data_IF_693294249799
#
_entry.id   IF_693294249799
#
_cell.length_a   1.000
_cell.length_b   1.000
_cell.length_c   1.000
_cell.angle_alpha   90.00
_cell.angle_beta   90.00
_cell.angle_gamma   90.00
#
_symmetry.space_group_name_H-M   'P 1'
#
loop_
_entity.id
_entity.type
_entity.pdbx_description
1 polymer ?
#
# COMPACT_ATOMS: atom_id res chain seq x y z
N UNK A 1 -1.05 48.80 20.67
CA UNK A 1 -2.19 48.37 19.70
C UNK A 1 -1.49 47.40 18.32
N UNK A 2 -2.52 46.40 18.51
CA UNK A 2 -2.54 45.04 18.05
C UNK A 2 -2.49 45.73 16.69
N UNK A 3 -1.95 44.85 15.51
CA UNK A 3 -2.46 45.14 14.47
C UNK A 3 -2.91 43.73 14.33
N UNK A 4 -4.24 44.10 13.90
CA UNK A 4 -5.28 43.39 12.88
C UNK A 4 -4.20 42.45 11.70
N UNK A 5 -4.64 40.61 12.45
CA UNK A 5 -4.41 39.93 10.86
C UNK A 5 -5.04 40.36 9.63
N UNK A 6 -4.37 40.07 8.70
CA UNK A 6 -5.10 40.28 7.59
C UNK A 6 -5.88 39.19 7.26
N UNK A 7 -7.48 39.05 7.45
CA UNK A 7 -8.93 38.43 7.65
C UNK A 7 -8.77 37.84 6.31
N UNK A 8 -8.56 37.76 5.03
CA UNK A 8 -8.53 37.00 4.08
C UNK A 8 -7.86 37.45 2.64
N UNK A 9 -6.64 37.01 2.01
CA UNK A 9 -6.05 36.98 0.96
C UNK A 9 -7.02 36.28 -0.30
N UNK A 10 -7.33 36.88 -1.51
CA UNK A 10 -7.94 36.82 -2.38
C UNK A 10 -7.15 37.09 -3.66
N UNK A 11 -6.02 36.11 -3.88
CA UNK A 11 -5.49 36.81 -5.28
C UNK A 11 -5.85 35.78 -6.87
N UNK A 12 -5.44 36.27 -7.78
CA UNK A 12 -6.10 35.75 -8.96
C UNK A 12 -5.00 36.05 -10.08
N UNK A 13 -4.13 35.20 -10.36
CA UNK A 13 -3.35 36.14 -11.61
C UNK A 13 -3.41 35.12 -13.26
N UNK A 14 -3.88 35.98 -14.01
CA UNK A 14 -3.55 35.49 -15.26
C UNK A 14 -2.56 34.68 -16.01
N UNK A 15 -2.30 34.06 -17.09
CA UNK A 15 -0.94 33.39 -17.53
C UNK A 15 0.25 34.16 -17.89
N UNK A 16 1.20 33.92 -16.81
CA UNK A 16 2.55 34.14 -16.39
C UNK A 16 3.69 33.68 -17.06
N UNK A 17 4.74 34.15 -17.23
CA UNK A 17 6.12 33.38 -17.37
C UNK A 17 6.45 32.87 -15.95
N UNK A 18 7.61 32.94 -15.55
CA UNK A 18 8.52 32.37 -14.31
C UNK A 18 7.49 33.00 -13.30
N UNK A 19 7.15 31.97 -11.94
CA UNK A 19 6.68 33.21 -10.72
C UNK A 19 7.53 32.81 -10.00
N UNK A 20 7.94 33.23 -9.00
CA UNK A 20 8.71 33.44 -7.43
C UNK A 20 8.15 33.95 -6.63
N UNK A 21 7.62 33.22 -5.16
CA UNK A 21 6.99 34.34 -4.58
C UNK A 21 6.65 33.34 -3.38
N UNK A 22 7.01 34.52 -2.09
CA UNK A 22 7.09 34.08 -1.04
C UNK A 22 5.63 34.84 0.29
N UNK A 23 4.96 34.25 0.54
CA UNK A 23 4.06 34.83 1.21
C UNK A 23 4.28 34.53 2.67
N UNK A 24 4.06 35.39 3.92
CA UNK A 24 3.98 35.63 5.68
C UNK A 24 3.10 34.97 5.98
N UNK A 25 2.90 35.03 6.94
CA UNK A 25 1.99 34.20 8.08
C UNK A 25 0.45 34.85 7.70
N UNK A 26 -0.61 34.32 7.27
CA UNK A 26 -2.07 34.61 7.28
C UNK A 26 -3.03 33.65 8.15
N UNK A 27 -4.29 34.23 8.28
CA UNK A 27 -5.22 33.49 8.73
C UNK A 27 -6.05 32.47 7.69
N UNK A 28 -5.97 33.25 6.66
CA UNK A 28 -6.69 32.40 5.41
C UNK A 28 -6.26 33.31 4.03
N UNK A 29 -6.47 32.09 3.19
CA UNK A 29 -5.31 32.55 1.95
C UNK A 29 -6.26 31.81 0.67
N UNK A 30 -6.52 32.50 -0.28
CA UNK A 30 -7.06 31.80 -1.51
C UNK A 30 -6.43 32.48 -2.91
N UNK A 31 -5.77 31.32 -3.45
CA UNK A 31 -4.72 31.93 -4.36
C UNK A 31 -5.61 30.52 -5.80
N UNK A 32 -5.80 31.75 -6.89
CA UNK A 32 -6.18 31.13 -8.21
C UNK A 32 -5.14 31.62 -9.46
N UNK A 33 -3.95 30.59 -9.60
CA UNK A 33 -3.07 30.70 -10.72
C UNK A 33 -4.05 29.99 -12.43
N UNK A 34 -3.73 30.92 -13.31
CA UNK A 34 -3.85 30.48 -14.77
C UNK A 34 -2.42 29.52 -14.96
N UNK A 35 -2.14 29.41 -15.98
CA UNK A 35 -1.66 29.21 -16.64
C UNK A 35 -0.15 29.79 -16.83
N UNK A 36 1.10 28.98 -15.74
CA UNK A 36 2.46 29.39 -15.61
C UNK A 36 3.63 28.56 -16.03
N UNK A 37 4.37 29.50 -16.32
CA UNK A 37 5.74 28.87 -17.13
C UNK A 37 6.33 27.54 -15.34
N UNK A 38 6.86 28.08 -14.89
CA UNK A 38 7.84 27.79 -13.66
C UNK A 38 7.34 28.39 -12.64
N UNK A 39 6.69 27.36 -11.59
CA UNK A 39 6.23 28.13 -10.08
C UNK A 39 7.25 27.28 -8.81
N UNK A 40 7.51 28.73 -8.12
CA UNK A 40 8.38 28.36 -7.13
C UNK A 40 7.75 29.04 -5.76
N UNK A 41 7.33 28.27 -4.98
CA UNK A 41 6.22 29.23 -3.82
C UNK A 41 6.50 28.98 -2.48
N UNK A 42 6.86 29.46 -1.50
CA UNK A 42 7.36 29.23 0.13
C UNK A 42 6.09 29.92 0.64
N UNK A 43 5.31 29.23 1.59
CA UNK A 43 4.26 29.56 2.65
C UNK A 43 4.27 29.79 3.80
N UNK A 44 4.01 30.82 4.54
CA UNK A 44 4.32 30.85 6.02
C UNK A 44 2.99 29.83 6.83
N UNK A 45 3.44 30.05 7.93
CA UNK A 45 2.11 29.29 8.93
C UNK A 45 0.53 30.08 8.54
N UNK A 46 -0.55 29.35 8.74
CA UNK A 46 -1.58 29.81 7.78
C UNK A 46 -2.30 29.11 8.68
N UNK A 47 -3.91 29.01 8.82
CA UNK A 47 -4.59 28.71 9.51
C UNK A 47 -5.52 27.84 8.41
N UNK A 48 -6.15 28.70 7.33
CA UNK A 48 -6.73 28.04 6.54
C UNK A 48 -6.59 28.52 5.05
N UNK A 49 -6.19 27.13 4.16
CA UNK A 49 -5.31 27.79 2.60
C UNK A 49 -6.09 26.86 1.41
N UNK A 50 -6.88 27.54 0.45
CA UNK A 50 -7.01 27.16 -0.78
C UNK A 50 -6.35 27.64 -1.77
N UNK A 51 -5.92 26.19 -2.88
CA UNK A 51 -5.15 26.77 -3.94
C UNK A 51 -5.89 26.14 -5.01
N UNK A 52 -5.79 26.61 -6.17
CA UNK A 52 -6.33 25.93 -7.32
C UNK A 52 -5.60 26.90 -8.83
N UNK A 53 -4.29 26.09 -9.07
CA UNK A 53 -3.52 26.11 -10.12
C UNK A 53 -3.62 25.75 -11.18
N UNK A 54 -3.27 26.67 -12.50
CA UNK A 54 -4.14 25.59 -13.78
C UNK A 54 -2.67 25.34 -14.48
N UNK A 55 -2.79 24.53 -15.59
CA UNK A 55 -1.78 24.12 -16.32
C UNK A 55 0.06 24.60 -16.27
N UNK A 56 0.93 23.41 -15.99
CA UNK A 56 2.55 24.29 -15.95
C UNK A 56 3.76 23.54 -16.37
N UNK A 57 4.88 24.09 -16.53
CA UNK A 57 6.01 22.98 -17.05
C UNK A 57 6.53 22.68 -15.36
N UNK A 58 6.93 23.44 -14.30
CA UNK A 58 7.53 23.40 -13.20
C UNK A 58 7.25 23.60 -11.78
N UNK A 59 6.75 22.65 -10.88
CA UNK A 59 5.88 23.22 -9.32
C UNK A 59 7.29 22.79 -8.52
N UNK A 60 7.57 23.68 -7.74
CA UNK A 60 7.99 23.63 -6.89
C UNK A 60 7.17 24.51 -5.47
N UNK A 61 6.40 23.78 -3.81
CA UNK A 61 6.46 24.60 -3.14
C UNK A 61 6.76 23.89 -1.62
N UNK A 62 6.99 24.83 -0.50
CA UNK A 62 7.00 24.63 0.73
C UNK A 62 6.48 25.07 1.24
N UNK A 63 5.67 24.11 1.82
CA UNK A 63 4.55 25.23 2.97
C UNK A 63 4.58 24.57 4.27
N UNK A 64 5.08 25.94 5.40
CA UNK A 64 5.39 25.81 6.45
C UNK A 64 3.90 25.09 7.29
N UNK A 65 4.09 25.08 9.08
CA UNK A 65 3.40 24.61 9.54
C UNK A 65 1.65 24.88 9.77
N UNK A 66 0.97 24.47 9.20
CA UNK A 66 -0.42 25.73 9.09
C UNK A 66 -1.79 24.64 9.64
N UNK A 67 -3.34 25.06 9.52
CA UNK A 67 -4.49 23.93 9.70
C UNK A 67 -4.50 23.43 8.41
N UNK A 68 -5.94 23.37 7.78
CA UNK A 68 -6.34 22.83 7.17
C UNK A 68 -6.11 23.03 5.61
N UNK A 69 -5.80 22.17 4.48
CA UNK A 69 -4.80 22.45 3.03
C UNK A 69 -5.92 21.90 2.43
N UNK A 70 -6.77 22.45 1.14
CA UNK A 70 -7.17 22.13 0.03
C UNK A 70 -6.54 22.84 -1.17
N UNK A 71 -6.01 21.92 -1.90
CA UNK A 71 -5.53 21.99 -3.31
C UNK A 71 -6.11 21.23 -4.05
N UNK A 72 -6.19 22.26 -5.63
CA UNK A 72 -6.23 21.19 -6.94
C UNK A 72 -5.53 21.91 -7.92
N UNK A 73 -5.06 21.00 -8.59
CA UNK A 73 -4.03 20.80 -9.69
C UNK A 73 -4.80 20.48 -11.18
N UNK A 74 -4.49 21.26 -11.87
CA UNK A 74 -4.31 20.74 -13.42
C UNK A 74 -3.02 20.11 -13.75
N UNK A 75 -2.47 19.62 -15.23
CA UNK A 75 -1.48 18.97 -15.29
C UNK A 75 -0.37 19.98 -15.35
N UNK A 76 0.76 19.10 -14.87
CA UNK A 76 2.09 19.40 -14.49
C UNK A 76 2.99 18.65 -15.45
N UNK A 77 4.17 19.17 -16.12
CA UNK A 77 5.32 18.27 -16.01
C UNK A 77 5.96 17.26 -15.07
N UNK A 78 6.53 18.46 -14.29
CA UNK A 78 7.58 18.16 -12.78
C UNK A 78 6.76 19.20 -11.68
N UNK A 79 6.55 18.19 -10.51
CA UNK A 79 5.51 18.41 -9.15
C UNK A 79 6.51 18.03 -8.00
N UNK A 80 6.93 19.13 -7.24
CA UNK A 80 7.72 19.04 -5.94
C UNK A 80 6.83 19.63 -4.90
N UNK A 81 6.28 18.88 -3.65
CA UNK A 81 5.77 19.39 -2.85
C UNK A 81 6.02 19.08 -1.20
N UNK A 82 6.62 19.75 -0.44
CA UNK A 82 7.11 19.67 0.78
C UNK A 82 6.19 20.28 1.92
N UNK A 83 5.67 19.51 2.82
CA UNK A 83 4.59 20.24 3.64
C UNK A 83 5.24 19.86 4.71
N UNK A 84 5.39 20.97 5.65
CA UNK A 84 5.59 20.77 7.48
C UNK A 84 4.21 19.96 8.13
N UNK A 85 4.08 20.07 8.85
CA UNK A 85 3.19 19.49 9.59
C UNK A 85 1.36 20.78 9.70
N UNK A 86 0.31 19.65 8.90
CA UNK A 86 -0.68 20.20 8.67
C UNK A 86 -1.78 20.05 9.54
N UNK A 87 -3.13 20.87 9.40
CA UNK A 87 -4.43 19.83 10.30
C UNK A 87 -4.86 19.06 8.75
N UNK A 88 -5.78 19.02 8.05
CA UNK A 88 -6.81 18.21 7.42
C UNK A 88 -6.07 18.66 6.58
N UNK A 89 -5.85 17.84 5.15
CA UNK A 89 -5.31 17.89 3.98
C UNK A 89 -6.23 17.52 3.14
N UNK A 90 -6.96 17.92 1.68
CA UNK A 90 -7.49 17.72 0.57
C UNK A 90 -6.91 18.01 -0.48
N UNK A 91 -6.32 16.99 -1.19
CA UNK A 91 -5.41 17.32 -2.58
C UNK A 91 -6.28 16.30 -3.96
N UNK A 92 -6.43 17.24 -4.86
CA UNK A 92 -6.24 16.61 -6.46
C UNK A 92 -5.57 17.74 -6.88
N UNK A 93 -4.78 15.75 -7.82
CA UNK A 93 -3.79 16.56 -8.20
C UNK A 93 -3.96 15.91 -9.88
N UNK A 94 -3.56 16.65 -11.11
CA UNK A 94 -4.02 16.42 -12.47
C UNK A 94 -2.97 14.95 -12.89
N UNK A 95 -2.85 14.78 -14.10
CA UNK A 95 -1.49 13.74 -14.64
C UNK A 95 -0.84 14.94 -14.52
N UNK A 96 1.10 13.69 -14.22
CA UNK A 96 2.21 14.64 -14.18
C UNK A 96 2.95 13.68 -15.01
N UNK A 97 4.24 13.98 -15.30
CA UNK A 97 5.28 12.68 -15.70
C UNK A 97 6.04 12.71 -14.31
N UNK A 98 6.71 13.16 -13.21
CA UNK A 98 7.50 13.09 -12.25
C UNK A 98 6.77 14.20 -10.78
N UNK A 99 6.37 13.28 -10.26
CA UNK A 99 5.11 13.71 -9.05
C UNK A 99 6.07 13.22 -7.33
N UNK A 100 6.58 14.33 -6.69
CA UNK A 100 7.51 14.06 -5.60
C UNK A 100 6.71 14.84 -4.68
N UNK A 101 6.14 14.07 -3.86
CA UNK A 101 5.61 14.48 -2.45
C UNK A 101 6.21 14.15 -0.75
N UNK A 102 6.76 14.91 -0.20
CA UNK A 102 6.86 14.84 1.07
C UNK A 102 5.98 15.27 2.45
N UNK A 103 5.25 14.61 2.81
CA UNK A 103 4.26 15.34 3.91
C UNK A 103 4.80 14.84 5.37
N UNK A 104 5.43 16.08 6.32
CA UNK A 104 5.08 16.25 8.03
C UNK A 104 3.63 15.19 8.45
N UNK A 105 4.02 15.50 9.61
CA UNK A 105 2.93 14.77 10.57
C UNK A 105 1.75 15.71 10.17
N UNK A 106 0.19 14.68 10.74
CA UNK A 106 -0.76 16.17 10.18
C UNK A 106 -1.70 15.14 11.11
N UNK A 107 -3.28 15.99 10.78
CA UNK A 107 -4.48 15.36 10.83
C UNK A 107 -5.03 14.41 9.44
N UNK A 108 -6.13 14.44 9.08
CA UNK A 108 -6.71 13.45 8.09
C UNK A 108 -6.39 13.99 7.34
N UNK A 109 -6.09 12.99 5.95
CA UNK A 109 -5.63 13.20 4.64
C UNK A 109 -6.53 12.56 3.66
N UNK A 110 -6.80 13.21 2.81
CA UNK A 110 -7.83 12.63 1.17
C UNK A 110 -6.82 12.95 0.34
N UNK A 111 -5.84 12.17 -0.63
CA UNK A 111 -5.31 12.55 -1.83
C UNK A 111 -6.35 11.24 -3.24
N UNK A 112 -6.47 12.58 -4.27
CA UNK A 112 -6.63 11.53 -5.69
C UNK A 112 -5.56 12.41 -6.77
N UNK A 113 -4.93 11.44 -6.78
CA UNK A 113 -3.65 11.51 -7.91
C UNK A 113 -3.94 10.95 -9.66
N UNK A 114 -3.79 11.98 -10.37
CA UNK A 114 -3.89 11.43 -11.73
C UNK A 114 -2.88 10.58 -11.89
N UNK A 115 -2.97 10.44 -13.57
CA UNK A 115 -1.81 9.35 -14.16
C UNK A 115 -0.20 10.07 -14.14
N UNK A 116 0.58 9.37 -13.99
CA UNK A 116 1.59 10.04 -13.77
C UNK A 116 2.77 8.83 -14.37
N UNK A 117 4.29 9.57 -14.70
CA UNK A 117 5.05 8.14 -15.10
C UNK A 117 6.06 7.41 -13.77
N UNK A 118 6.42 8.65 -13.01
CA UNK A 118 7.43 8.64 -11.96
C UNK A 118 6.58 9.41 -10.39
N UNK A 119 6.14 8.26 -9.72
CA UNK A 119 5.03 8.77 -8.44
C UNK A 119 5.97 8.37 -7.53
N UNK A 120 6.19 9.09 -6.13
CA UNK A 120 6.74 9.26 -5.00
C UNK A 120 6.15 10.22 -4.32
N UNK A 121 5.98 9.03 -2.87
CA UNK A 121 5.10 9.66 -1.62
C UNK A 121 5.44 9.21 -0.49
N UNK A 122 5.98 10.46 0.21
CA UNK A 122 6.64 9.45 1.45
C UNK A 122 5.55 11.02 2.72
N UNK A 123 4.90 9.71 3.31
CA UNK A 123 4.03 10.56 4.17
C UNK A 123 4.31 10.58 6.11
N UNK A 124 4.91 11.47 7.05
CA UNK A 124 4.24 11.17 7.67
C UNK A 124 3.53 10.79 9.17
N UNK A 125 3.49 11.27 10.25
CA UNK A 125 2.65 10.58 11.06
C UNK A 125 1.12 10.95 10.52
N UNK A 126 0.14 10.55 9.98
CA UNK A 126 -0.97 11.28 9.82
C UNK A 126 -2.10 10.52 10.80
N UNK A 127 -3.59 11.18 10.72
CA UNK A 127 -4.62 10.58 11.25
C UNK A 127 -4.74 9.50 9.92
N UNK A 128 -6.64 9.91 9.95
CA UNK A 128 -7.31 9.18 8.82
C UNK A 128 -6.63 9.22 8.10
N UNK A 129 -6.26 8.09 6.88
CA UNK A 129 -5.50 8.23 5.56
C UNK A 129 -6.33 7.60 4.17
N UNK A 130 -7.13 8.43 3.10
CA UNK A 130 -7.82 8.05 1.73
C UNK A 130 -6.89 8.30 0.59
N UNK A 131 -6.28 7.53 -0.20
CA UNK A 131 -5.67 7.68 -0.86
C UNK A 131 -6.18 7.33 -2.48
N UNK A 132 -6.72 7.66 -3.24
CA UNK A 132 -6.71 7.44 -4.93
C UNK A 132 -5.55 7.41 -5.69
N UNK A 133 -4.98 6.51 -5.81
CA UNK A 133 -3.40 6.93 -7.35
C UNK A 133 -4.29 6.31 -8.53
N UNK A 134 -3.80 7.16 -9.58
CA UNK A 134 -4.29 7.01 -11.36
C UNK A 134 -3.23 5.53 -11.70
N UNK A 135 -3.43 5.06 -12.77
CA UNK A 135 -2.64 4.59 -13.10
C UNK A 135 -0.81 5.33 -13.37
N UNK A 136 -0.25 4.43 -13.09
CA UNK A 136 1.47 4.45 -12.85
C UNK A 136 2.28 3.90 -13.52
N UNK A 137 3.66 4.22 -14.10
CA UNK A 137 4.88 3.45 -14.35
C UNK A 137 5.21 2.87 -13.22
N UNK A 138 5.93 3.71 -12.36
CA UNK A 138 6.92 3.73 -11.19
C UNK A 138 6.08 3.87 -10.00
N UNK A 139 5.46 3.40 -9.06
CA UNK A 139 5.00 4.01 -8.11
C UNK A 139 5.90 3.71 -6.53
N UNK A 140 6.40 4.59 -5.81
CA UNK A 140 6.48 4.18 -3.87
C UNK A 140 6.06 5.05 -3.25
N UNK A 141 5.14 4.31 -2.17
CA UNK A 141 4.36 4.90 -1.39
C UNK A 141 5.15 4.52 0.17
N UNK A 142 5.64 5.23 0.56
CA UNK A 142 6.08 5.40 2.03
C UNK A 142 5.47 6.04 2.92
N UNK A 143 4.85 5.36 4.00
CA UNK A 143 3.90 5.88 5.09
C UNK A 143 4.17 5.62 6.33
N UNK A 144 4.49 6.79 7.30
CA UNK A 144 4.33 6.47 9.04
C UNK A 144 3.61 5.35 9.62
N UNK A 145 3.32 5.87 10.47
CA UNK A 145 2.22 5.58 11.40
C UNK A 145 0.78 6.13 11.46
N UNK A 146 -0.28 5.48 10.91
CA UNK A 146 -1.46 6.18 10.06
C UNK A 146 -2.13 5.52 11.73
N UNK A 147 -3.65 6.26 11.57
CA UNK A 147 -5.00 5.56 11.95
C UNK A 147 -5.40 4.74 10.78
N UNK A 148 -6.82 5.30 10.21
CA UNK A 148 -6.97 4.27 9.67
C UNK A 148 -6.64 4.69 7.99
N UNK A 149 -6.57 3.60 7.15
CA UNK A 149 -6.17 3.67 5.25
C UNK A 149 -6.64 2.91 4.71
N UNK A 150 -7.44 3.58 3.85
CA UNK A 150 -7.77 3.37 2.59
C UNK A 150 -6.82 3.61 1.25
N UNK A 151 -6.48 2.99 0.81
CA UNK A 151 -5.74 3.19 -0.60
C UNK A 151 -6.81 2.56 -1.81
N UNK A 152 -6.49 3.18 -2.93
CA UNK A 152 -7.29 2.46 -4.27
C UNK A 152 -5.97 2.75 -5.21
N UNK A 153 -5.28 1.92 -5.81
CA UNK A 153 -3.89 2.08 -6.44
C UNK A 153 -4.49 1.50 -7.56
N UNK A 154 -4.81 2.42 -9.17
CA UNK A 154 -4.48 1.65 -10.59
C UNK A 154 -3.63 1.24 -10.90
N UNK A 155 -3.62 0.70 -12.41
CA UNK A 155 -2.66 -0.23 -12.92
C UNK A 155 -1.59 0.83 -12.77
N UNK A 156 -0.57 -0.71 -12.43
CA UNK A 156 1.00 0.03 -12.10
C UNK A 156 2.20 -1.02 -12.69
N UNK A 157 3.15 -0.86 -13.33
CA UNK A 157 4.37 -1.43 -13.78
C UNK A 157 5.02 -2.06 -12.74
N UNK A 158 5.79 -0.70 -12.04
CA UNK A 158 6.78 -1.25 -11.12
C UNK A 158 5.82 -0.36 -9.44
N UNK A 159 6.03 -1.79 -8.35
CA UNK A 159 5.19 -1.19 -7.36
C UNK A 159 5.67 -1.17 -5.82
N UNK A 160 5.88 0.15 -5.52
CA UNK A 160 6.63 0.03 -4.03
C UNK A 160 5.75 0.01 -2.91
N UNK A 161 5.18 -0.33 -2.04
CA UNK A 161 4.82 -0.22 -0.57
C UNK A 161 5.70 -0.56 0.72
N UNK A 162 5.62 0.92 1.62
CA UNK A 162 5.90 0.53 2.52
C UNK A 162 5.43 1.05 3.98
N UNK A 163 3.94 0.46 4.77
CA UNK A 163 3.37 1.22 5.57
C UNK A 163 3.74 0.55 6.97
N UNK A 164 4.09 1.76 7.41
CA UNK A 164 4.04 1.68 9.13
C UNK A 164 2.81 1.33 9.70
N UNK A 165 3.45 1.41 11.19
CA UNK A 165 2.22 0.71 11.87
C UNK A 165 0.53 1.33 11.67
N UNK A 166 -0.27 0.83 11.98
CA UNK A 166 -1.52 1.87 12.29
C UNK A 166 -3.07 0.77 12.47
N UNK A 167 -3.81 1.65 12.17
CA UNK A 167 -5.10 0.98 12.45
C UNK A 167 -5.64 -0.21 11.39
N UNK A 168 -7.14 0.52 10.94
CA UNK A 168 -7.21 -0.47 9.80
C UNK A 168 -6.90 -0.49 8.51
N UNK A 169 -6.30 -1.53 7.85
CA UNK A 169 -5.93 -1.40 6.79
C UNK A 169 -6.47 -2.01 5.39
N UNK A 170 -7.13 -1.13 4.45
CA UNK A 170 -7.67 -1.38 3.20
C UNK A 170 -7.00 -1.49 2.33
N UNK A 171 -6.19 -1.86 1.22
CA UNK A 171 -5.83 -1.57 0.12
C UNK A 171 -6.24 -2.44 -1.56
N UNK A 172 -6.84 -1.66 -2.11
CA UNK A 172 -7.39 -2.24 -3.78
C UNK A 172 -6.19 -1.91 -4.59
N UNK A 173 -5.77 -2.87 -5.36
CA UNK A 173 -4.67 -2.90 -6.31
C UNK A 173 -5.32 -3.15 -7.81
N UNK A 174 -4.84 -2.43 -8.93
CA UNK A 174 -5.17 -2.45 -10.19
C UNK A 174 -4.59 -3.65 -10.61
N UNK A 175 -4.77 -3.92 -12.35
CA UNK A 175 -3.83 -4.76 -12.79
C UNK A 175 -2.11 -4.12 -12.54
N UNK A 176 -1.14 -5.34 -12.67
CA UNK A 176 0.14 -4.64 -12.38
C UNK A 176 1.25 -5.65 -12.99
N UNK A 177 2.54 -5.05 -12.74
CA UNK A 177 3.63 -5.59 -13.32
C UNK A 177 4.07 -6.30 -11.43
N UNK A 178 5.59 -5.46 -11.51
CA UNK A 178 5.64 -6.37 -10.12
C UNK A 178 4.98 -5.17 -8.79
N UNK A 179 5.23 -5.84 -7.57
CA UNK A 179 4.79 -5.64 -6.54
C UNK A 179 5.43 -6.09 -5.58
N UNK A 180 6.23 -5.06 -4.91
CA UNK A 180 6.82 -5.27 -3.44
C UNK A 180 6.01 -4.37 -2.49
N UNK A 181 5.66 -5.32 -1.28
CA UNK A 181 4.68 -4.72 -0.13
C UNK A 181 5.61 -4.75 1.60
N UNK A 182 5.70 -4.00 1.90
CA UNK A 182 5.41 -4.22 3.45
C UNK A 182 5.17 -3.89 4.15
N UNK A 183 4.35 -4.32 5.43
CA UNK A 183 3.34 -3.56 6.22
C UNK A 183 4.10 -4.45 7.68
N UNK A 184 4.12 -3.35 8.25
CA UNK A 184 4.08 -3.14 9.48
C UNK A 184 2.84 -3.85 10.47
N UNK A 185 2.91 -3.94 11.90
CA UNK A 185 1.64 -4.43 12.71
C UNK A 185 0.58 -3.39 12.40
N UNK A 186 -0.68 -3.92 11.92
CA UNK A 186 -1.87 -3.49 12.49
C UNK A 186 -3.05 -4.41 12.39
N UNK A 187 -4.26 -3.35 13.42
CA UNK A 187 -5.10 -4.21 13.75
C UNK A 187 -5.77 -4.92 12.97
N UNK A 188 -6.22 -4.70 11.72
CA UNK A 188 -7.03 -5.40 10.64
C UNK A 188 -6.29 -5.17 9.02
N UNK A 189 -6.38 -6.47 8.30
CA UNK A 189 -5.61 -6.27 6.79
C UNK A 189 -6.82 -6.42 5.88
N UNK A 190 -7.05 -5.83 4.93
CA UNK A 190 -7.75 -6.40 4.15
C UNK A 190 -7.31 -5.95 2.32
N UNK A 191 -6.45 -6.94 1.96
CA UNK A 191 -6.23 -6.15 0.26
C UNK A 191 -6.31 -7.33 -0.98
N UNK A 192 -6.97 -6.24 -1.70
CA UNK A 192 -7.50 -6.91 -3.13
C UNK A 192 -6.72 -7.18 -4.26
N UNK A 193 -5.82 -7.87 -4.68
CA UNK A 193 -5.35 -7.53 -5.50
C UNK A 193 -5.65 -8.28 -7.08
N UNK A 194 -5.93 -7.39 -8.44
CA UNK A 194 -6.19 -8.04 -9.56
C UNK A 194 -5.40 -8.97 -10.31
N UNK A 195 -4.88 -8.73 -11.04
CA UNK A 195 -3.35 -9.55 -11.88
C UNK A 195 -2.60 -8.52 -11.27
N UNK A 196 -1.20 -9.68 -10.96
CA UNK A 196 0.46 -8.91 -11.09
C UNK A 196 1.37 -9.71 -11.55
N UNK A 197 2.32 -9.78 -12.11
CA UNK A 197 3.13 -9.99 -12.72
C UNK A 197 3.68 -10.60 -11.60
N UNK A 198 5.10 -10.12 -11.07
CA UNK A 198 5.75 -11.03 -9.75
C UNK A 198 5.22 -10.20 -8.20
N UNK A 199 5.10 -10.83 -7.12
CA UNK A 199 4.22 -10.40 -6.06
C UNK A 199 5.19 -10.68 -5.11
N UNK A 200 5.70 -9.95 -4.40
CA UNK A 200 6.46 -9.90 -3.14
C UNK A 200 6.25 -8.98 -1.82
N UNK A 201 5.89 -9.85 -0.60
CA UNK A 201 4.88 -9.13 0.48
C UNK A 201 5.66 -9.85 1.67
N UNK A 202 5.67 -9.22 2.47
CA UNK A 202 6.34 -8.92 4.06
C UNK A 202 4.72 -8.55 4.34
N UNK A 203 4.01 -9.32 5.65
CA UNK A 203 3.05 -8.83 6.84
C UNK A 203 3.42 -9.25 7.97
N UNK A 204 3.42 -7.92 8.90
CA UNK A 204 3.70 -7.83 10.21
C UNK A 204 2.51 -8.66 10.68
N UNK A 205 2.73 -8.71 12.27
CA UNK A 205 1.78 -9.45 12.71
C UNK A 205 0.13 -8.67 13.18
N UNK A 206 -1.08 -9.65 12.90
CA UNK A 206 -2.01 -8.71 12.69
C UNK A 206 -3.53 -9.44 13.81
N UNK A 207 -4.22 -8.84 14.08
CA UNK A 207 -5.37 -9.70 14.75
C UNK A 207 -6.32 -10.28 13.70
N UNK A 208 -6.67 -10.18 12.35
CA UNK A 208 -7.03 -10.49 11.47
C UNK A 208 -6.67 -10.21 10.39
N UNK A 209 -6.87 -10.62 9.19
CA UNK A 209 -6.32 -11.34 7.66
C UNK A 209 -7.10 -11.32 6.63
N UNK A 210 -6.85 -10.60 5.76
CA UNK A 210 -8.02 -11.27 4.38
C UNK A 210 -7.46 -10.48 2.98
N UNK A 211 -6.74 -11.70 2.30
CA UNK A 211 -6.13 -11.53 1.36
C UNK A 211 -7.07 -12.02 -0.35
N UNK A 212 -7.19 -11.60 -0.84
CA UNK A 212 -8.01 -11.77 -2.09
C UNK A 212 -7.09 -11.48 -3.60
N UNK A 213 -6.09 -12.58 -3.66
CA UNK A 213 -4.58 -12.29 -5.11
C UNK A 213 -5.88 -13.12 -6.40
N UNK A 214 -5.90 -12.40 -7.13
CA UNK A 214 -6.26 -12.84 -8.52
C UNK A 214 -5.45 -13.82 -9.37
N UNK A 215 -4.76 -13.36 -10.71
CA UNK A 215 -3.89 -14.08 -11.56
C UNK A 215 -2.60 -13.65 -10.73
N UNK A 216 -1.29 -14.59 -10.78
CA UNK A 216 0.00 -13.98 -10.63
C UNK A 216 0.53 -15.02 -11.08
N UNK A 217 1.87 -14.49 -11.46
CA UNK A 217 2.73 -15.64 -12.29
C UNK A 217 4.34 -15.58 -10.75
N UNK A 218 4.60 -15.40 -10.06
CA UNK A 218 5.20 -15.40 -9.08
C UNK A 218 5.01 -15.07 -7.86
N UNK A 219 4.88 -15.80 -6.60
CA UNK A 219 4.32 -15.41 -5.39
C UNK A 219 5.20 -15.13 -4.60
N UNK A 220 6.09 -14.30 -3.60
CA UNK A 220 7.22 -14.75 -2.14
C UNK A 220 6.47 -13.66 -1.24
N UNK A 221 6.10 -14.65 -0.48
CA UNK A 221 4.93 -13.93 0.69
C UNK A 221 5.77 -14.50 2.24
N UNK A 222 6.08 -13.39 2.92
CA UNK A 222 6.43 -13.87 4.54
C UNK A 222 4.61 -13.21 5.16
N UNK A 223 4.26 -13.75 6.13
CA UNK A 223 3.54 -13.72 6.90
C UNK A 223 3.85 -13.85 8.77
N UNK A 224 3.82 -12.60 9.01
CA UNK A 224 3.85 -12.99 10.51
C UNK A 224 2.74 -13.38 11.25
N UNK A 225 2.49 -13.71 12.37
CA UNK A 225 1.38 -14.30 13.43
C UNK A 225 0.10 -13.66 13.43
N UNK A 226 -1.04 -14.36 13.25
CA UNK A 226 -2.15 -13.92 13.39
C UNK A 226 -3.44 -14.56 13.35
N UNK A 227 -4.30 -14.03 14.39
CA UNK A 227 -5.35 -14.76 15.11
C UNK A 227 -6.06 -15.75 13.89
N UNK A 228 -6.25 -14.48 12.92
CA UNK A 228 -7.53 -15.29 11.91
C UNK A 228 -7.14 -14.98 10.28
N UNK A 229 -7.25 -15.71 10.19
CA UNK A 229 -6.42 -16.23 8.04
C UNK A 229 -7.31 -16.21 7.30
N UNK A 230 -7.47 -15.45 6.62
CA UNK A 230 -8.15 -15.98 4.97
C UNK A 230 -7.69 -15.49 3.91
N UNK A 231 -6.78 -16.52 3.26
CA UNK A 231 -5.93 -16.29 1.98
C UNK A 231 -7.21 -17.05 0.70
N UNK A 232 -7.72 -15.93 -0.16
CA UNK A 232 -8.18 -16.64 -1.42
C UNK A 232 -7.18 -16.53 -2.64
N UNK A 233 -6.56 -17.22 -3.13
CA UNK A 233 -5.57 -16.83 -4.43
C UNK A 233 -6.25 -17.78 -5.66
N UNK A 234 -5.90 -16.52 -6.82
CA UNK A 234 -6.50 -16.76 -7.98
C UNK A 234 -5.22 -18.12 -8.81
N UNK A 235 -5.30 -18.02 -9.84
CA UNK A 235 -4.37 -19.17 -10.19
C UNK A 235 -3.09 -18.50 -10.04
N UNK A 236 -1.70 -19.27 -9.60
CA UNK A 236 -0.54 -19.09 -9.28
C UNK A 236 0.19 -19.94 -9.80
N UNK A 237 1.04 -19.39 -10.61
CA UNK A 237 2.32 -20.43 -11.04
C UNK A 237 3.37 -20.85 -10.35
N UNK A 238 4.26 -19.79 -9.99
CA UNK A 238 5.01 -20.08 -8.55
C UNK A 238 4.41 -19.53 -7.52
N UNK A 239 4.38 -20.62 -6.29
CA UNK A 239 4.78 -20.03 -4.68
C UNK A 239 5.03 -20.24 -3.63
N UNK A 240 5.72 -19.32 -3.17
CA UNK A 240 6.88 -19.73 -2.33
C UNK A 240 6.32 -18.76 -0.85
N UNK A 241 6.15 -19.78 0.35
CA UNK A 241 5.14 -18.93 1.57
C UNK A 241 6.04 -19.30 2.48
N UNK A 242 6.15 -18.31 3.48
CA UNK A 242 6.97 -18.58 5.30
C UNK A 242 5.62 -18.21 5.98
N UNK A 243 5.37 -19.04 6.79
CA UNK A 243 4.09 -18.70 7.46
C UNK A 243 4.59 -18.73 9.40
N UNK A 244 4.79 -17.77 9.50
CA UNK A 244 4.48 -18.02 11.26
C UNK A 244 3.17 -18.15 12.02
N UNK A 245 3.13 -18.99 13.26
CA UNK A 245 2.27 -20.00 13.98
C UNK A 245 1.13 -18.94 14.36
N UNK A 246 -0.46 -19.95 13.52
CA UNK A 246 -1.44 -18.94 13.45
C UNK A 246 -2.41 -20.31 14.03
N UNK A 247 -3.17 -19.46 14.81
CA UNK A 247 -4.34 -20.25 15.19
C UNK A 247 -5.30 -20.93 14.71
N UNK A 248 -6.32 -19.98 13.81
CA UNK A 248 -7.02 -20.77 12.97
C UNK A 248 -6.70 -20.08 11.20
N UNK A 249 -6.87 -21.13 10.74
CA UNK A 249 -6.48 -21.04 9.12
C UNK A 249 -7.38 -21.80 8.05
N UNK A 250 -7.94 -20.37 7.04
CA UNK A 250 -9.10 -21.00 5.90
C UNK A 250 -8.07 -20.39 4.95
N UNK A 251 -7.94 -21.69 3.63
CA UNK A 251 -7.49 -21.14 2.64
C UNK A 251 -7.82 -22.11 1.35
N UNK A 252 -7.68 -21.64 0.68
CA UNK A 252 -8.54 -22.08 -0.76
C UNK A 252 -7.39 -21.91 -2.49
N UNK A 253 -6.85 -22.58 -2.80
CA UNK A 253 -5.64 -22.47 -3.61
C UNK A 253 -6.18 -23.47 -4.98
N UNK A 254 -5.57 -23.36 -6.07
CA UNK A 254 -5.49 -23.40 -7.32
C UNK A 254 -4.34 -23.58 -8.13
N UNK A 255 -2.80 -23.81 -7.51
CA UNK A 255 -2.02 -23.50 -7.91
C UNK A 255 -1.56 -24.35 -9.72
N UNK A 256 -0.77 -24.02 -10.12
CA UNK A 256 -0.18 -24.54 -11.41
C UNK A 256 0.81 -24.01 -11.48
N UNK A 257 2.22 -25.00 -10.44
CA UNK A 257 3.07 -25.15 -10.54
C UNK A 257 3.84 -25.45 -9.33
N UNK A 258 5.28 -25.25 -9.32
CA UNK A 258 5.73 -25.82 -8.16
C UNK A 258 5.73 -25.33 -6.88
N UNK A 259 5.10 -25.83 -5.61
CA UNK A 259 4.90 -24.97 -4.22
C UNK A 259 5.69 -25.92 -3.07
N UNK A 260 6.69 -24.55 -2.77
CA UNK A 260 7.41 -25.06 -1.30
C UNK A 260 6.58 -24.16 -0.05
N UNK A 261 6.41 -24.91 1.00
CA UNK A 261 5.76 -24.15 1.94
C UNK A 261 6.78 -25.03 3.58
N UNK A 262 7.31 -23.92 4.40
CA UNK A 262 7.84 -23.94 5.48
C UNK A 262 7.61 -23.38 6.81
N UNK A 263 6.32 -24.94 7.17
CA UNK A 263 5.47 -24.38 8.57
C UNK A 263 5.80 -25.25 10.06
N UNK A 264 5.87 -24.56 10.49
CA UNK A 264 5.30 -24.91 12.11
C UNK A 264 4.24 -24.90 13.08
N UNK A 265 3.21 -25.96 12.87
CA UNK A 265 2.04 -25.51 12.98
C UNK A 265 1.73 -25.98 14.52
N UNK A 266 0.85 -24.81 15.12
CA UNK A 266 0.28 -24.87 16.72
C UNK A 266 -1.44 -24.93 16.43
N UNK A 267 -2.31 -25.69 15.69
CA UNK A 267 -3.62 -25.20 15.17
C UNK A 267 -4.27 -26.27 14.60
N UNK A 268 -5.94 -25.69 14.11
CA UNK A 268 -6.45 -26.24 13.69
C UNK A 268 -6.81 -25.19 12.13
N UNK A 269 -6.28 -26.19 11.16
CA UNK A 269 -6.42 -25.87 9.78
C UNK A 269 -7.51 -27.03 8.97
N UNK A 270 -7.68 -25.88 7.85
CA UNK A 270 -9.10 -26.23 7.14
C UNK A 270 -8.42 -25.68 5.72
N UNK A 271 -7.42 -26.52 4.75
CA UNK A 271 -6.82 -26.40 3.76
C UNK A 271 -7.47 -26.70 2.29
N UNK A 272 -8.12 -26.35 1.25
CA UNK A 272 -9.03 -26.86 0.11
C UNK A 272 -7.50 -26.89 -1.22
N UNK A 273 -7.32 -27.89 -1.00
CA UNK A 273 -5.84 -27.88 -2.54
C UNK A 273 -6.16 -28.40 -3.56
N UNK A 274 -6.41 -28.06 -4.86
CA UNK A 274 -6.62 -28.60 -6.34
C UNK A 274 -5.58 -29.08 -6.85
N UNK A 275 -4.02 -29.53 -6.91
CA UNK A 275 -2.82 -28.87 -7.40
C UNK A 275 -2.44 -30.16 -8.32
N UNK A 276 -2.04 -29.07 -9.61
CA UNK A 276 -1.65 -29.81 -10.66
C UNK A 276 -0.08 -29.50 -10.72
N UNK A 277 1.15 -29.96 -10.27
CA UNK A 277 2.55 -29.89 -9.89
C UNK A 277 3.32 -31.37 -8.69
N UNK A 278 4.43 -30.66 -8.66
CA UNK A 278 5.11 -31.49 -7.63
C UNK A 278 5.67 -30.47 -6.50
N UNK A 279 5.13 -31.24 -5.08
CA UNK A 279 5.08 -30.45 -4.11
C UNK A 279 6.79 -30.81 -3.11
N UNK A 280 7.33 -30.24 -2.25
CA UNK A 280 8.38 -30.62 -1.25
C UNK A 280 7.72 -30.00 -0.15
N UNK A 281 7.11 -31.06 0.95
CA UNK A 281 6.63 -30.43 2.10
C UNK A 281 7.79 -30.82 3.22
N UNK A 282 8.31 -29.79 3.95
CA UNK A 282 9.17 -30.48 5.43
C UNK A 282 7.76 -29.86 6.74
N UNK A 283 7.41 -31.36 7.62
CA UNK A 283 6.52 -30.89 8.21
C UNK A 283 7.11 -31.95 9.77
N UNK A 284 6.97 -31.10 10.85
CA UNK A 284 6.83 -31.97 12.14
C UNK A 284 5.99 -31.49 12.88
N UNK A 285 5.09 -32.79 12.83
CA UNK A 285 3.54 -33.02 13.46
C UNK A 285 3.50 -32.87 15.08
N UNK A 286 2.58 -32.27 15.46
CA UNK A 286 1.64 -32.22 16.89
C UNK A 286 0.29 -32.02 16.90
N UNK A 287 -0.36 -31.80 15.19
CA UNK A 287 -1.71 -31.07 15.68
C UNK A 287 -2.53 -31.78 14.96
N UNK A 288 -3.76 -31.92 14.69
CA UNK A 288 -4.93 -32.43 14.03
C UNK A 288 -5.34 -31.57 12.53
N UNK A 289 -4.98 -31.66 11.30
CA UNK A 289 -5.53 -31.31 10.44
C UNK A 289 -6.76 -32.22 9.42
N UNK A 290 -7.33 -31.11 8.64
CA UNK A 290 -8.48 -31.96 7.55
C UNK A 290 -8.53 -31.95 6.26
N UNK A 291 -7.64 -32.27 5.35
CA UNK A 291 -6.74 -31.90 4.10
C UNK A 291 -8.21 -32.39 3.71
N UNK A 292 -8.57 -32.30 2.64
CA UNK A 292 -9.36 -32.80 1.15
C UNK A 292 -8.15 -32.66 -0.22
N UNK A 293 -7.36 -33.85 -0.61
CA UNK A 293 -6.75 -33.19 -2.02
C UNK A 293 -6.96 -33.97 -3.42
N UNK A 294 -7.98 -33.74 -4.30
CA UNK A 294 -7.70 -34.70 -5.87
C UNK A 294 -6.57 -34.53 -6.14
N UNK A 295 -5.90 -35.61 -6.40
CA UNK A 295 -4.54 -35.29 -7.33
C UNK A 295 -5.03 -36.16 -8.70
N UNK A 296 -4.15 -35.49 -9.57
CA UNK A 296 -3.64 -36.32 -11.06
C UNK A 296 -2.15 -36.47 -11.40
N UNK A 297 -2.05 -37.79 -10.79
CA UNK A 297 -0.81 -38.82 -10.36
C UNK A 297 0.82 -38.28 -9.99
N UNK A 298 1.14 -39.28 -9.65
CA UNK A 298 2.51 -39.69 -9.43
C UNK A 298 3.52 -39.26 -8.24
N UNK A 299 3.29 -39.03 -6.67
CA UNK A 299 3.82 -39.02 -6.03
C UNK A 299 5.33 -39.91 -6.08
N UNK A 300 6.63 -39.12 -5.81
CA UNK A 300 7.97 -39.66 -5.80
C UNK A 300 8.35 -39.82 -3.84
N UNK A 301 8.45 -40.34 -3.06
CA UNK A 301 8.67 -40.63 -1.89
C UNK A 301 9.99 -41.10 -1.85
N UNK A 302 10.79 -39.97 -1.13
CA UNK A 302 12.05 -40.37 -0.59
C UNK A 302 11.93 -39.53 0.68
N UNK A 303 12.49 -39.63 1.98
CA UNK A 303 13.02 -40.68 2.69
C UNK A 303 12.60 -41.02 4.10
N UNK A 304 13.03 -42.09 4.38
CA UNK A 304 12.48 -43.08 5.61
C UNK A 304 13.30 -42.30 6.75
N UNK A 305 12.89 -42.32 8.18
CA UNK A 305 13.92 -42.72 9.24
C UNK A 305 12.95 -44.01 10.21
N UNK A 306 14.01 -44.46 10.73
CA UNK A 306 13.32 -45.93 11.53
C UNK A 306 12.51 -46.01 12.43
N UNK A 307 11.81 -46.73 12.87
CA UNK A 307 10.91 -47.06 14.20
C UNK A 307 10.40 -48.21 14.03
N UNK A 308 11.10 -48.98 15.12
CA UNK A 308 11.24 -50.71 15.55
C UNK A 308 9.76 -50.97 15.24
N UNK A 309 9.70 -52.50 14.92
CA UNK A 309 8.25 -53.28 15.09
C UNK A 309 8.22 -53.92 16.35
N UNK A 310 6.56 -54.15 17.01
CA UNK A 310 6.54 -54.83 17.38
C UNK A 310 5.56 -56.15 17.29
N UNK A 311 5.72 -57.34 16.81
CA UNK A 311 4.96 -58.42 16.78
C UNK A 311 4.36 -59.10 18.04
N UNK A 312 3.01 -58.98 17.75
CA UNK A 312 2.29 -59.43 18.71
C UNK A 312 1.48 -60.85 18.05
N UNK A 313 1.72 -61.65 17.92
CA UNK A 313 1.29 -62.97 17.38
C UNK A 313 -0.06 -63.36 18.46
N UNK A 314 -1.46 -63.74 17.63
CA UNK A 314 -2.96 -63.69 18.51
C UNK A 314 -2.99 -65.12 18.77
N UNK A 315 -3.19 -66.03 19.67
CA UNK A 315 -4.43 -66.94 19.99
C UNK A 315 -5.52 -66.72 19.49
#
# INVERSE_FOLDING_TARGET
MGLDPTEAERLGLGPAGDLKMGLGPMEDQRLGLGHVGDLTMGLGPMEDQRLGLGPRRDLTMGLGPGGDLTRGLDHTEDQRLGLGPVGDLSMGLGPTEDQRLGLGPGGDLTMGLGPTEDQRLRLGHVGDLTIGLGPTEDQRLGLGHVGDLLIGLGPTEDQWLGLGPGGDLTIRLGPGGDLTMGLDPTEDQRCGLSSVGDLTMGLGPKEYQRLGLGPVVEITMRVGPTEDQSLRLGTVGDLTMGLDPTVDQKSGNRPYGSYKDGTRPYGLSKVGTRPCGRSNDGTRPYGRSNVGSRPCVRINDGTRPYGRSKVGTRP
#
